data_IF_565309884809
#
_entry.id   IF_565309884809
#
_cell.length_a   1.000
_cell.length_b   1.000
_cell.length_c   1.000
_cell.angle_alpha   90.00
_cell.angle_beta   90.00
_cell.angle_gamma   90.00
#
_symmetry.space_group_name_H-M   'P 1'
#
loop_
_entity.id
_entity.type
_entity.pdbx_description
1 polymer ?
#
# COMPACT_ATOMS: atom_id res chain seq x y z
N UNK A 1 -5.54 12.78 -0.81
CA UNK A 1 -5.42 13.54 -1.93
C UNK A 1 -3.81 13.40 -2.23
N UNK A 2 -2.85 12.94 -3.08
CA UNK A 2 -0.97 12.90 -3.15
C UNK A 2 -0.57 14.42 -3.84
N UNK A 3 0.05 15.58 -3.10
CA UNK A 3 0.45 16.17 -3.69
C UNK A 3 1.91 16.26 -4.31
N UNK A 4 2.67 15.20 -3.66
CA UNK A 4 4.30 15.19 -4.83
C UNK A 4 4.62 14.05 -3.96
N UNK A 5 4.98 13.35 -4.55
CA UNK A 5 6.04 12.21 -5.12
C UNK A 5 7.52 12.03 -5.32
N UNK A 6 8.72 11.92 -4.32
CA UNK A 6 9.62 11.20 -5.66
C UNK A 6 9.92 10.26 -4.45
N UNK A 7 11.38 9.78 -4.70
CA UNK A 7 11.87 8.79 -3.86
C UNK A 7 12.21 8.62 -2.41
N UNK A 8 11.28 8.26 -1.48
CA UNK A 8 11.82 8.04 -0.23
C UNK A 8 10.85 9.61 0.77
N UNK A 9 10.21 10.13 -0.22
CA UNK A 9 9.49 11.10 0.39
C UNK A 9 8.11 10.93 -0.55
N UNK A 10 6.76 11.43 0.07
CA UNK A 10 5.04 11.55 0.43
C UNK A 10 4.69 12.48 0.37
N UNK A 11 4.30 13.51 -0.38
CA UNK A 11 3.33 14.65 -0.04
C UNK A 11 1.86 14.80 0.45
N UNK A 12 1.23 14.36 1.25
CA UNK A 12 -0.16 14.14 1.22
C UNK A 12 -1.41 15.19 2.20
N UNK A 13 -1.89 15.84 1.51
CA UNK A 13 -2.83 16.56 2.57
C UNK A 13 -1.54 17.77 3.47
N UNK A 14 -0.73 18.52 2.61
CA UNK A 14 0.41 19.50 3.76
C UNK A 14 1.10 18.61 4.13
N UNK A 15 1.06 17.41 4.65
CA UNK A 15 1.89 16.39 5.24
C UNK A 15 2.70 15.82 4.76
N UNK A 16 4.11 15.68 5.24
CA UNK A 16 5.11 15.01 4.65
C UNK A 16 5.80 13.80 5.63
N UNK A 17 5.47 12.64 4.63
CA UNK A 17 5.83 11.40 4.71
C UNK A 17 6.81 10.87 4.19
N UNK A 18 7.95 10.34 4.91
CA UNK A 18 9.50 9.67 4.62
C UNK A 18 9.59 8.46 4.84
N UNK A 19 8.38 7.75 5.18
CA UNK A 19 7.82 6.26 5.80
C UNK A 19 7.04 5.80 4.68
N UNK A 20 6.83 4.45 4.44
CA UNK A 20 6.15 3.92 3.82
C UNK A 20 5.04 3.82 4.92
N UNK A 21 3.61 4.12 3.79
CA UNK A 21 3.05 4.66 3.99
C UNK A 21 0.99 4.16 4.01
N UNK A 22 0.13 3.55 4.27
CA UNK A 22 -0.96 3.24 3.77
C UNK A 22 -2.10 4.45 3.96
N UNK A 23 -3.10 4.67 2.81
CA UNK A 23 -4.13 5.60 3.15
C UNK A 23 -5.49 4.65 3.67
N UNK A 24 -6.16 4.80 4.14
CA UNK A 24 -7.41 4.04 4.09
C UNK A 24 -8.92 4.64 3.58
N UNK A 25 -9.85 4.15 3.65
CA UNK A 25 -11.50 4.39 3.01
C UNK A 25 -11.58 5.84 3.62
N UNK A 26 -11.08 6.26 4.49
CA UNK A 26 -11.47 7.33 5.76
C UNK A 26 -10.86 8.59 5.42
N UNK A 27 -9.47 8.11 4.64
CA UNK A 27 -8.75 8.98 3.64
C UNK A 27 -7.58 9.60 4.71
N UNK A 28 -7.76 8.74 6.43
CA UNK A 28 -6.18 8.73 7.27
C UNK A 28 -5.10 7.94 6.29
N UNK A 29 -4.28 8.42 6.48
CA UNK A 29 -2.96 8.49 6.12
C UNK A 29 -2.17 7.92 7.70
N UNK A 30 -1.47 6.81 7.60
CA UNK A 30 -0.90 5.93 8.88
C UNK A 30 0.11 5.59 7.95
N UNK A 31 1.22 5.47 8.92
CA UNK A 31 2.36 4.83 9.08
C UNK A 31 2.44 3.47 8.21
N UNK A 32 2.75 2.97 7.81
CA UNK A 32 2.60 1.58 7.31
C UNK A 32 4.47 0.72 7.47
N UNK A 33 4.47 -0.12 8.56
CA UNK A 33 5.32 -1.10 9.16
C UNK A 33 4.85 -2.53 8.60
N UNK A 34 6.32 -2.73 7.23
CA UNK A 34 6.03 -4.27 6.94
C UNK A 34 7.04 -5.34 8.28
N UNK A 35 6.45 -6.36 7.95
CA UNK A 35 6.78 -7.37 8.50
C UNK A 35 8.51 -7.62 8.22
N UNK A 36 8.67 -7.44 6.57
CA UNK A 36 9.55 -7.78 6.21
C UNK A 36 9.99 -6.59 5.31
N UNK A 37 11.56 -6.24 5.15
CA UNK A 37 11.48 -5.71 3.59
C UNK A 37 11.37 -6.16 2.70
N UNK A 38 10.70 -5.32 1.70
CA UNK A 38 10.55 -5.76 0.12
C UNK A 38 9.40 -7.08 0.17
N UNK A 39 9.34 -7.20 1.12
CA UNK A 39 7.58 -8.55 0.68
C UNK A 39 6.84 -7.90 1.98
N UNK A 40 5.72 -7.92 1.68
CA UNK A 40 4.50 -7.85 1.86
C UNK A 40 3.97 -9.02 1.72
N UNK A 41 3.72 -9.28 3.06
CA UNK A 41 2.65 -10.40 3.69
C UNK A 41 1.42 -10.11 4.04
N UNK A 42 0.52 -11.07 4.61
CA UNK A 42 -1.16 -11.32 4.63
C UNK A 42 -0.98 -10.31 5.96
N UNK A 43 -0.06 -10.19 6.89
CA UNK A 43 -0.09 -9.95 7.86
C UNK A 43 -0.01 -8.23 8.13
N UNK A 44 1.16 -7.91 7.17
CA UNK A 44 0.83 -6.52 6.97
C UNK A 44 -0.35 -5.53 6.20
N UNK A 45 -1.31 -6.41 5.86
CA UNK A 45 -2.44 -5.91 4.78
C UNK A 45 -3.57 -5.81 6.18
N UNK A 46 -3.85 -6.82 6.92
CA UNK A 46 -4.87 -6.62 7.95
C UNK A 46 -5.45 -5.86 8.05
N UNK A 47 -5.20 -4.63 8.30
CA UNK A 47 -5.69 -3.48 8.59
C UNK A 47 -6.60 -3.50 7.32
N UNK A 48 -6.06 -2.93 6.25
CA UNK A 48 -6.51 -2.87 5.05
C UNK A 48 -7.75 -3.82 4.68
N UNK A 49 -7.90 -5.01 4.40
CA UNK A 49 -8.70 -5.91 4.83
C UNK A 49 -9.47 -5.76 5.32
N UNK A 50 -9.73 -5.48 6.83
CA UNK A 50 -10.68 -5.10 7.62
C UNK A 50 -11.41 -4.03 7.54
N UNK A 51 -11.20 -3.24 6.44
CA UNK A 51 -12.15 -2.02 5.76
C UNK A 51 -13.02 -2.38 4.79
N UNK A 52 -12.88 -3.60 4.24
CA UNK A 52 -13.96 -4.51 3.15
C UNK A 52 -13.88 -3.26 1.91
N UNK A 53 -12.33 -3.27 1.28
CA UNK A 53 -11.93 -2.31 0.15
C UNK A 53 -13.03 -3.06 -0.98
N UNK A 54 -13.43 -1.64 -2.12
CA UNK A 54 -13.81 -2.41 -3.48
C UNK A 54 -12.19 -2.93 -4.41
N UNK A 55 -11.11 -1.85 -3.86
CA UNK A 55 -9.86 -1.96 -4.62
C UNK A 55 -8.48 -1.53 -3.62
N UNK A 56 -7.51 -2.47 -3.60
CA UNK A 56 -6.31 -2.39 -2.79
C UNK A 56 -5.52 -2.44 -3.78
N UNK A 57 -5.03 -0.90 -3.78
CA UNK A 57 -3.44 -0.45 -4.69
C UNK A 57 -2.29 -0.64 -4.01
N UNK A 58 -1.38 -0.86 -4.80
CA UNK A 58 -0.21 -1.39 -3.63
C UNK A 58 0.63 -0.83 -4.61
N UNK A 59 1.62 0.71 -4.01
CA UNK A 59 2.87 0.65 -4.62
C UNK A 59 3.90 0.06 -4.23
N UNK A 60 4.93 -0.34 -5.29
CA UNK A 60 5.87 -1.20 -5.26
C UNK A 60 7.39 -0.41 -4.85
N UNK A 61 6.93 0.58 -4.65
CA UNK A 61 8.36 1.62 -4.42
C UNK A 61 8.68 2.38 -6.42
N UNK A 62 9.95 3.03 -5.65
CA UNK A 62 10.23 3.48 -7.12
C UNK A 62 10.85 2.70 -8.33
N UNK A 63 11.73 1.52 -7.43
CA UNK A 63 12.17 0.50 -8.65
C UNK A 63 11.85 -0.73 -8.53
N UNK A 64 10.23 -0.82 -8.14
CA UNK A 64 9.33 -1.79 -8.31
C UNK A 64 9.75 -2.93 -7.92
N UNK A 65 10.17 -3.12 -6.42
CA UNK A 65 11.01 -3.92 -6.31
C UNK A 65 9.99 -5.10 -4.79
N UNK A 66 9.27 -4.24 -4.41
CA UNK A 66 8.66 -4.45 -3.33
C UNK A 66 7.66 -5.30 -3.72
N UNK A 67 7.27 -6.85 -3.41
CA UNK A 67 6.58 -7.82 -3.70
C UNK A 67 5.56 -8.23 -2.70
N UNK A 68 4.28 -8.60 -3.12
CA UNK A 68 3.20 -8.76 -2.46
C UNK A 68 3.23 -10.50 -2.37
N UNK A 69 3.20 -11.18 -1.30
CA UNK A 69 3.33 -12.64 -1.07
C UNK A 69 2.11 -13.42 -1.82
N UNK A 70 2.23 -14.56 -2.11
CA UNK A 70 1.13 -15.49 -2.71
C UNK A 70 0.04 -15.41 -2.04
N UNK A 71 -0.05 -15.61 -0.62
CA UNK A 71 -0.91 -15.85 0.54
C UNK A 71 -1.62 -14.64 0.52
N UNK A 72 -1.19 -13.41 0.63
CA UNK A 72 -1.57 -12.46 0.81
C UNK A 72 -2.69 -11.74 -0.73
N UNK A 73 -1.99 -12.53 -1.96
CA UNK A 73 -2.50 -12.38 -3.38
C UNK A 73 -3.75 -12.75 -2.91
N UNK A 74 -3.89 -14.42 -2.56
CA UNK A 74 -5.14 -14.99 -2.51
C UNK A 74 -5.83 -14.86 -1.61
N UNK A 75 -5.92 -13.82 -0.38
CA UNK A 75 -6.35 -13.63 0.44
C UNK A 75 -7.22 -12.19 -0.28
N UNK A 76 -6.64 -11.61 -0.96
CA UNK A 76 -7.21 -10.45 -1.62
C UNK A 76 -8.35 -10.88 -2.39
N UNK A 77 -7.41 -11.82 -3.54
CA UNK A 77 -8.19 -11.91 -4.62
C UNK A 77 -9.87 -13.11 -3.85
N UNK A 78 -9.77 -13.89 -3.11
CA UNK A 78 -11.18 -14.65 -2.40
C UNK A 78 -12.33 -13.70 -1.75
N UNK A 79 -11.48 -12.64 -1.25
CA UNK A 79 -12.47 -11.69 -0.73
C UNK A 79 -13.39 -10.88 -1.96
N UNK A 80 -13.13 -11.24 -3.23
CA UNK A 80 -13.46 -10.82 -4.37
C UNK A 80 -12.76 -9.00 -4.64
N UNK A 81 -11.93 -8.68 -4.26
CA UNK A 81 -11.14 -7.11 -4.20
C UNK A 81 -10.64 -6.90 -4.86
N UNK A 82 -10.43 -6.15 -6.05
CA UNK A 82 -9.84 -5.85 -7.31
C UNK A 82 -8.15 -5.75 -6.56
N UNK A 83 -6.95 -6.16 -6.90
CA UNK A 83 -5.64 -5.38 -6.48
C UNK A 83 -4.94 -5.29 -8.03
N UNK A 84 -4.69 -4.01 -7.67
CA UNK A 84 -3.49 -3.08 -8.85
C UNK A 84 -2.15 -3.16 -7.80
N UNK A 85 -0.88 -3.67 -8.82
CA UNK A 85 -0.03 -3.83 -7.83
C UNK A 85 0.80 -3.14 -9.40
N UNK A 86 1.66 -1.76 -8.99
CA UNK A 86 2.43 -0.97 -9.96
C UNK A 86 3.48 -0.38 -9.10
N UNK A 87 4.55 0.35 -9.92
CA UNK A 87 5.43 0.88 -8.95
C UNK A 87 5.07 2.58 -8.45
N UNK A 88 5.38 3.03 -7.73
CA UNK A 88 4.69 3.96 -7.05
C UNK A 88 4.31 5.21 -7.58
N UNK A 89 4.93 5.57 -8.71
CA UNK A 89 4.86 6.72 -9.63
C UNK A 89 3.33 6.10 -10.53
N UNK A 90 3.14 5.06 -10.59
CA UNK A 90 2.18 4.57 -11.21
C UNK A 90 0.65 3.92 -11.17
N UNK A 91 1.00 4.00 -9.42
CA UNK A 91 -0.13 3.22 -8.51
C UNK A 91 -0.95 4.79 -8.29
#
# INVERSE_FOLDING_TARGET
MIEEYHFGLMKIAGQVYNHDIQIGLDNKVKLWWRSKSHEIWKQDIEEVLAQEPEVIVIGTGEMGVAKLTEEAQEEIISKKIKLIIEPTAEA
#
